data_IF_651369309648
#
_entry.id   IF_651369309648
#
_cell.length_a   1.000
_cell.length_b   1.000
_cell.length_c   1.000
_cell.angle_alpha   90.00
_cell.angle_beta   90.00
_cell.angle_gamma   90.00
#
_symmetry.space_group_name_H-M   'P 1'
#
loop_
_entity.id
_entity.type
_entity.pdbx_description
1 polymer ?
#
# COMPACT_ATOMS: atom_id res chain seq x y z
N UNK A 1 -17.84 0.42 5.10
CA UNK A 1 -17.34 1.21 4.25
C UNK A 1 -15.79 1.91 4.34
N UNK A 2 -15.27 2.08 5.80
CA UNK A 2 -13.52 1.70 5.72
C UNK A 2 -12.91 0.22 5.69
N UNK A 3 -11.85 0.10 4.90
CA UNK A 3 -11.15 -1.28 4.92
C UNK A 3 -10.38 -1.21 5.10
N UNK A 4 -9.83 0.13 5.97
CA UNK A 4 -7.76 0.26 6.58
C UNK A 4 -8.20 0.86 7.45
N UNK A 5 -7.25 0.59 8.56
CA UNK A 5 -7.01 1.90 9.46
C UNK A 5 -5.60 2.09 9.61
N UNK A 6 -5.43 3.24 9.88
CA UNK A 6 -4.47 4.19 9.35
C UNK A 6 -3.53 4.43 10.89
N UNK A 7 -2.15 4.42 10.86
CA UNK A 7 -1.44 4.60 11.76
C UNK A 7 -0.19 5.41 11.54
N UNK A 8 0.04 6.18 11.98
CA UNK A 8 1.39 7.24 12.14
C UNK A 8 2.66 5.92 11.98
N UNK A 9 3.52 6.30 11.38
CA UNK A 9 4.70 5.22 11.41
C UNK A 9 5.82 6.01 12.13
N UNK A 10 6.65 5.84 12.67
CA UNK A 10 8.01 5.59 12.81
C UNK A 10 9.12 4.93 12.07
N UNK A 11 9.72 6.31 11.00
CA UNK A 11 10.41 5.53 9.20
C UNK A 11 11.84 6.27 9.81
N UNK A 12 12.53 6.88 10.79
CA UNK A 12 13.55 7.70 10.84
C UNK A 12 14.96 7.36 11.42
N UNK A 13 14.71 5.68 11.70
CA UNK A 13 15.81 4.89 12.76
C UNK A 13 16.42 3.66 11.36
N UNK A 14 17.72 3.41 11.34
CA UNK A 14 18.25 2.84 10.41
C UNK A 14 17.88 1.34 11.08
N UNK A 15 17.60 0.66 9.84
CA UNK A 15 17.01 -0.83 10.22
C UNK A 15 18.02 -1.54 9.35
N UNK A 16 19.10 -2.17 9.13
CA UNK A 16 20.15 -2.71 8.53
C UNK A 16 19.38 -4.39 8.29
N UNK A 17 19.48 -5.22 7.09
CA UNK A 17 19.70 -6.38 6.79
C UNK A 17 20.68 -6.81 6.28
N UNK A 18 21.78 -7.69 6.83
CA UNK A 18 22.52 -8.40 5.76
C UNK A 18 22.06 -9.51 4.73
N UNK A 19 22.64 -9.42 3.41
CA UNK A 19 22.14 -9.93 2.25
C UNK A 19 22.63 -11.05 2.26
N UNK A 20 21.67 -12.04 2.13
CA UNK A 20 22.21 -13.20 2.24
C UNK A 20 21.29 -13.84 1.01
N UNK A 21 22.24 -14.00 -0.23
CA UNK A 21 22.21 -14.69 -0.96
C UNK A 21 21.44 -16.50 -1.20
N UNK A 22 20.01 -16.68 -0.94
CA UNK A 22 19.40 -17.80 -1.17
C UNK A 22 18.45 -17.80 -1.85
N UNK A 23 18.65 -18.77 -3.04
CA UNK A 23 18.00 -19.72 -4.28
C UNK A 23 17.01 -20.31 -3.46
N UNK A 24 15.84 -21.31 -4.13
CA UNK A 24 14.87 -21.39 -4.01
C UNK A 24 15.35 -22.74 -3.96
N UNK A 25 15.59 -23.64 -3.46
CA UNK A 25 15.88 -25.18 -3.75
C UNK A 25 17.45 -24.91 -3.58
N UNK A 26 17.83 -24.90 -3.29
CA UNK A 26 19.71 -24.42 -3.72
C UNK A 26 20.32 -23.82 -2.72
N UNK A 27 21.25 -24.34 -1.60
CA UNK A 27 21.98 -23.24 -0.58
C UNK A 27 22.69 -22.18 -1.78
N UNK A 28 22.72 -21.06 -1.90
CA UNK A 28 24.16 -20.17 -2.72
C UNK A 28 25.96 -20.48 -2.19
N UNK A 29 26.61 -20.75 -3.23
CA UNK A 29 27.95 -20.66 -2.74
C UNK A 29 28.37 -20.11 -1.69
N UNK A 30 29.47 -19.64 -0.76
CA UNK A 30 29.59 -18.73 -0.33
C UNK A 30 30.29 -17.43 -1.11
N UNK A 31 30.97 -17.87 -2.10
CA UNK A 31 31.44 -16.92 -3.15
C UNK A 31 30.35 -16.03 -3.54
N UNK A 32 29.00 -16.37 -3.58
CA UNK A 32 27.85 -15.62 -3.82
C UNK A 32 27.63 -14.53 -2.77
N UNK A 33 28.27 -14.88 -1.62
CA UNK A 33 27.90 -13.67 -0.32
C UNK A 33 28.59 -12.09 -0.42
N UNK A 34 27.47 -11.40 -0.89
CA UNK A 34 27.73 -10.23 -1.08
C UNK A 34 27.54 -9.32 -0.08
N UNK A 35 28.30 -9.19 0.58
CA UNK A 35 27.87 -7.80 2.00
C UNK A 35 27.21 -6.63 1.65
N UNK A 36 26.15 -7.04 1.12
CA UNK A 36 25.47 -5.90 0.85
C UNK A 36 24.41 -5.69 2.25
N UNK A 37 23.90 -5.00 2.66
CA UNK A 37 23.30 -4.28 3.60
C UNK A 37 21.87 -3.72 2.91
N UNK A 38 20.45 -4.44 3.46
CA UNK A 38 19.34 -3.70 3.34
C UNK A 38 19.18 -2.76 4.54
N UNK A 39 18.99 -1.39 4.45
CA UNK A 39 17.76 -0.67 5.46
C UNK A 39 16.43 -0.46 5.14
N UNK A 40 15.90 -1.12 5.30
CA UNK A 40 14.37 -1.32 5.48
C UNK A 40 13.87 0.48 5.15
N UNK A 41 14.16 1.49 5.87
CA UNK A 41 13.71 2.82 6.21
C UNK A 41 14.47 3.04 5.04
N UNK A 42 15.84 3.03 4.50
CA UNK A 42 16.39 3.89 3.70
C UNK A 42 15.41 3.36 2.15
N UNK A 43 15.26 2.17 1.93
CA UNK A 43 15.24 1.30 0.58
C UNK A 43 13.91 1.17 0.51
N UNK A 44 13.05 1.23 1.33
CA UNK A 44 11.30 1.06 1.32
C UNK A 44 10.86 2.84 1.77
N UNK A 45 11.29 3.51 2.43
CA UNK A 45 10.80 4.58 2.69
C UNK A 45 11.10 5.74 2.26
N UNK A 46 10.72 6.65 1.13
CA UNK A 46 11.39 7.95 0.54
C UNK A 46 10.57 9.00 0.97
N UNK A 47 9.93 9.48 1.81
CA UNK A 47 9.37 10.07 2.73
C UNK A 47 8.84 9.98 3.56
N UNK A 48 10.07 9.79 4.87
CA UNK A 48 9.81 9.19 6.24
C UNK A 48 8.19 10.64 6.76
N UNK A 49 8.52 11.49 6.49
CA UNK A 49 7.49 12.58 6.85
C UNK A 49 5.78 12.19 6.63
N UNK A 50 6.17 12.06 5.53
CA UNK A 50 4.54 11.57 4.85
C UNK A 50 4.17 10.04 4.48
N UNK A 51 5.33 9.09 5.59
CA UNK A 51 4.69 7.87 5.55
C UNK A 51 3.83 7.53 6.71
N UNK A 52 3.00 6.40 6.52
CA UNK A 52 2.32 6.14 7.11
C UNK A 52 1.64 4.59 7.06
N UNK A 53 1.35 3.62 8.34
CA UNK A 53 1.27 2.62 8.07
C UNK A 53 -0.53 2.42 7.61
N UNK A 54 -1.43 1.43 7.15
CA UNK A 54 -2.77 0.85 7.14
C UNK A 54 -2.44 -0.73 7.81
N UNK A 55 -3.68 -1.04 7.94
CA UNK A 55 -3.70 -2.58 8.64
C UNK A 55 -5.42 -2.25 7.83
N UNK A 56 -5.13 -3.32 6.40
CA UNK A 56 -6.09 -3.99 6.20
C UNK A 56 -7.05 -4.81 6.50
N UNK A 57 -8.65 -4.14 6.61
CA UNK A 57 -9.70 -4.79 7.58
C UNK A 57 -10.74 -5.21 5.90
N UNK A 58 -11.25 -6.52 6.12
CA UNK A 58 -12.07 -7.15 5.35
C UNK A 58 -11.17 -7.59 4.04
N UNK A 59 -12.03 -7.80 3.06
CA UNK A 59 -11.56 -8.57 1.53
C UNK A 59 -11.93 -7.77 0.59
N UNK A 60 -11.99 -6.91 0.61
CA UNK A 60 -12.51 -5.82 -0.44
C UNK A 60 -11.32 -5.26 -1.54
N UNK A 61 -10.55 -5.82 -1.36
CA UNK A 61 -8.99 -6.01 -2.53
C UNK A 61 -8.42 -7.06 -2.06
N UNK A 62 -9.00 -8.39 -1.78
CA UNK A 62 -8.99 -10.02 -2.15
C UNK A 62 -8.17 -9.95 -3.45
N UNK A 63 -8.02 -9.93 -4.74
CA UNK A 63 -8.01 -10.10 -5.89
C UNK A 63 -6.52 -9.47 -6.52
N UNK A 64 -6.44 -8.11 -5.19
CA UNK A 64 -5.33 -7.47 -5.21
C UNK A 64 -4.25 -7.87 -4.81
N UNK A 65 -4.29 -9.53 -3.76
CA UNK A 65 -3.45 -9.70 -2.73
C UNK A 65 -3.77 -9.16 -1.68
N UNK A 66 -4.26 -8.15 -1.43
CA UNK A 66 -4.45 -7.34 -0.26
C UNK A 66 -5.44 -7.93 0.89
N UNK A 67 -5.03 -8.68 1.57
CA UNK A 67 -6.23 -9.71 2.68
C UNK A 67 -6.29 -8.71 4.56
N UNK A 68 -7.30 -9.33 4.92
CA UNK A 68 -7.22 -8.73 6.08
C UNK A 68 -6.30 -8.97 7.21
N UNK A 69 -6.03 -8.22 8.08
CA UNK A 69 -4.86 -8.01 8.80
C UNK A 69 -3.59 -7.54 8.19
N UNK A 70 -3.35 -7.97 6.64
CA UNK A 70 -2.10 -7.45 6.14
C UNK A 70 -1.70 -5.85 6.51
N UNK A 71 -0.73 -5.48 6.26
CA UNK A 71 -0.17 -4.13 6.74
C UNK A 71 0.45 -3.97 5.27
N UNK A 72 0.43 -2.42 4.74
CA UNK A 72 0.31 -1.59 3.94
C UNK A 72 1.04 -0.22 4.41
N UNK A 73 2.05 0.32 3.71
CA UNK A 73 2.85 1.61 3.52
C UNK A 73 1.94 2.87 2.33
N UNK A 74 1.45 3.82 3.27
CA UNK A 74 0.92 4.87 2.51
C UNK A 74 1.96 5.84 2.17
N UNK A 75 2.09 6.61 1.14
CA UNK A 75 3.23 7.47 1.45
C UNK A 75 2.49 8.90 0.47
N UNK A 76 2.17 9.88 1.27
CA UNK A 76 1.28 10.99 0.84
C UNK A 76 2.32 11.89 -0.05
N UNK A 77 3.44 11.75 -0.34
CA UNK A 77 4.31 12.60 -1.20
C UNK A 77 4.26 11.75 -2.41
N UNK A 78 3.51 10.78 -2.65
CA UNK A 78 3.88 10.24 -4.13
C UNK A 78 2.41 10.43 -4.93
N UNK A 79 2.66 11.01 -5.92
CA UNK A 79 1.43 11.39 -6.77
C UNK A 79 1.04 9.80 -7.65
N UNK A 80 -0.29 9.64 -7.26
CA UNK A 80 -1.07 8.23 -7.67
C UNK A 80 -1.17 8.88 -9.54
N UNK A 81 -1.39 7.36 -10.07
CA UNK A 81 -1.93 7.39 -11.53
C UNK A 81 -3.14 6.66 -11.52
N UNK A 82 -2.97 6.97 -12.53
CA UNK A 82 -4.37 5.65 -12.96
C UNK A 82 -4.03 3.68 -12.59
N UNK A 83 -4.70 3.40 -12.33
CA UNK A 83 -4.38 2.02 -11.14
C UNK A 83 -3.86 1.87 -9.90
N UNK A 84 -3.22 3.27 -9.68
CA UNK A 84 -2.50 3.19 -8.55
C UNK A 84 -3.66 2.67 -7.34
N UNK A 85 -3.17 1.82 -6.19
CA UNK A 85 -4.16 1.74 -4.70
C UNK A 85 -4.02 3.28 -3.85
N UNK A 86 -4.89 3.75 -3.71
CA UNK A 86 -4.96 4.67 -2.91
C UNK A 86 -5.91 4.79 -1.77
N UNK A 87 -5.73 5.21 -1.07
CA UNK A 87 -6.29 5.38 0.17
C UNK A 87 -6.97 7.02 0.08
N UNK A 88 -8.24 7.06 0.27
CA UNK A 88 -9.50 8.13 -0.13
C UNK A 88 -10.26 8.16 1.02
N UNK A 89 -10.20 9.83 1.36
CA UNK A 89 -11.16 9.76 2.16
C UNK A 89 -12.35 10.58 1.48
N UNK A 90 -13.42 9.19 1.82
CA UNK A 90 -14.83 9.53 1.06
C UNK A 90 -16.19 9.23 1.84
N UNK A 91 -16.87 10.15 1.52
CA UNK A 91 -18.43 9.92 2.51
C UNK A 91 -18.11 9.50 4.19
N UNK A 92 -16.45 10.55 4.56
CA UNK A 92 -16.76 11.05 6.48
C UNK A 92 -15.94 9.20 6.60
N UNK A 93 -15.28 8.42 5.41
CA UNK A 93 -14.32 7.47 6.06
C UNK A 93 -13.30 7.38 4.93
N UNK A 94 -12.01 6.70 5.58
CA UNK A 94 -11.07 6.18 4.72
C UNK A 94 -11.23 4.95 4.18
N UNK A 95 -10.87 5.10 2.98
CA UNK A 95 -11.42 3.78 1.90
C UNK A 95 -10.21 3.62 1.36
N UNK A 96 -9.55 2.37 0.94
CA UNK A 96 -8.48 1.55 -0.20
C UNK A 96 -9.03 1.24 -0.92
N UNK A 97 -8.43 1.34 -2.46
CA UNK A 97 -9.45 0.79 -3.52
C UNK A 97 -7.97 1.38 -4.73
N UNK A 98 -8.70 0.77 -5.64
CA UNK A 98 -7.94 1.30 -7.35
C UNK A 98 -8.31 2.61 -7.70
N UNK A 99 -7.74 3.33 -8.05
CA UNK A 99 -7.46 4.47 -8.48
C UNK A 99 -7.86 4.31 -9.92
N UNK A 100 -9.32 4.35 -10.92
CA UNK A 100 -9.28 4.79 -12.02
C UNK A 100 -10.08 6.08 -12.44
N UNK A 101 -8.73 6.93 -13.16
CA UNK A 101 -8.83 7.69 -14.15
C UNK A 101 -9.24 7.85 -15.34
N UNK A 102 -10.08 6.64 -15.88
CA UNK A 102 -10.18 6.80 -17.28
C UNK A 102 -11.21 7.68 -17.82
N UNK A 103 -12.33 8.04 -16.98
CA UNK A 103 -13.74 8.86 -17.19
C UNK A 103 -13.35 10.40 -16.96
N UNK A 104 -11.81 10.34 -16.51
CA UNK A 104 -11.72 12.09 -15.96
C UNK A 104 -12.19 13.29 -16.78
N UNK A 105 -12.32 12.68 -18.10
CA UNK A 105 -12.79 12.87 -19.25
C UNK A 105 -14.47 13.62 -19.28
N UNK A 106 -14.73 12.61 -18.64
CA UNK A 106 -16.39 12.60 -18.25
C UNK A 106 -16.78 13.41 -17.35
N UNK A 107 -15.98 14.06 -16.26
CA UNK A 107 -16.31 14.60 -15.42
C UNK A 107 -16.77 13.73 -14.00
N UNK A 108 -15.89 12.32 -13.79
CA UNK A 108 -15.98 11.60 -12.91
C UNK A 108 -14.36 10.39 -12.71
N UNK A 109 -14.41 10.47 -11.33
CA UNK A 109 -13.45 9.13 -10.79
C UNK A 109 -14.03 7.95 -10.12
N UNK A 110 -13.63 6.49 -10.86
CA UNK A 110 -13.96 5.83 -9.60
C UNK A 110 -13.23 5.11 -8.78
N UNK A 111 -13.21 4.54 -8.12
CA UNK A 111 -12.72 3.81 -6.60
C UNK A 111 -13.08 2.24 -7.08
N UNK A 112 -12.45 1.85 -7.45
CA UNK A 112 -12.32 0.20 -7.87
C UNK A 112 -12.18 -0.71 -6.54
N UNK A 113 -12.80 -1.94 -6.20
CA UNK A 113 -12.81 -3.08 -5.45
C UNK A 113 -11.79 -3.65 -6.52
N UNK A 114 -11.19 -4.64 -5.36
CA UNK A 114 -10.51 -6.14 -5.79
C UNK A 114 -11.20 -7.14 -5.53
N UNK A 115 -12.40 -6.97 -5.62
CA UNK A 115 -13.43 -8.55 -5.43
C UNK A 115 -14.78 -7.78 -5.84
N UNK A 116 -15.43 -8.85 -6.53
CA UNK A 116 -16.77 -8.62 -7.49
C UNK A 116 -18.01 -8.53 -7.10
N UNK A 117 -17.78 -8.89 -5.48
CA UNK A 117 -19.00 -8.83 -4.31
C UNK A 117 -18.61 -7.72 -3.77
N UNK A 118 -18.26 -6.35 -4.22
CA UNK A 118 -18.15 -4.96 -3.69
C UNK A 118 -18.35 -4.03 -4.79
N UNK A 119 -19.26 -2.84 -4.67
CA UNK A 119 -19.83 -1.96 -5.79
C UNK A 119 -18.33 -1.45 -5.99
N UNK A 120 -18.16 -1.09 -7.60
CA UNK A 120 -17.52 0.28 -7.81
C UNK A 120 -18.28 1.21 -7.31
N UNK A 121 -17.52 2.31 -7.04
CA UNK A 121 -17.66 4.13 -6.31
C UNK A 121 -17.34 4.97 -7.44
N UNK A 122 -18.24 5.66 -7.89
CA UNK A 122 -18.17 6.56 -8.93
C UNK A 122 -18.49 7.96 -8.03
N UNK A 123 -17.21 8.52 -8.21
CA UNK A 123 -17.26 9.71 -7.43
C UNK A 123 -16.86 11.41 -8.21
N UNK A 124 -17.97 11.74 -8.01
CA UNK A 124 -17.95 13.31 -9.07
C UNK A 124 -18.26 14.79 -8.41
N UNK A 125 -18.13 14.35 -6.95
CA UNK A 125 -18.94 15.35 -5.92
C UNK A 125 -17.05 15.45 -5.28
N UNK A 126 -16.41 16.76 -5.61
CA UNK A 126 -15.12 16.84 -5.17
C UNK A 126 -15.16 17.75 -3.69
N UNK A 127 -15.98 18.40 -3.21
CA UNK A 127 -16.43 18.62 -1.60
C UNK A 127 -16.04 16.84 -0.61
N UNK A 128 -16.63 15.98 -0.99
CA UNK A 128 -16.70 14.96 0.04
C UNK A 128 -15.78 13.57 -0.78
N UNK A 129 -15.01 13.97 -1.24
CA UNK A 129 -13.60 12.87 -1.64
C UNK A 129 -12.29 14.03 -1.90
N UNK A 130 -11.26 13.10 -1.16
CA UNK A 130 -10.05 13.67 -1.54
C UNK A 130 -8.86 12.48 -1.32
N UNK A 131 -8.14 12.04 -2.45
CA UNK A 131 -7.21 11.31 -1.86
C UNK A 131 -6.24 11.49 -1.21
N UNK A 132 -6.06 10.59 -0.22
CA UNK A 132 -5.20 11.00 0.89
C UNK A 132 -3.68 10.57 0.99
N UNK A 133 -3.51 9.44 0.25
CA UNK A 133 -2.08 8.80 -0.09
C UNK A 133 -2.47 7.82 -1.39
N UNK A 134 -1.26 7.08 -1.53
CA UNK A 134 -0.59 6.39 -2.41
C UNK A 134 -0.21 5.15 -1.34
N UNK A 135 -0.61 4.12 -1.63
CA UNK A 135 -0.35 2.23 -1.35
C UNK A 135 0.68 1.90 -1.81
N UNK A 136 2.09 2.52 -1.53
CA UNK A 136 3.31 1.64 -2.15
C UNK A 136 3.64 0.75 -1.60
N UNK A 137 3.65 -0.36 -0.61
CA UNK A 137 3.99 -1.78 -0.24
C UNK A 137 3.42 -2.42 0.66
N UNK A 138 3.44 -3.59 0.08
CA UNK A 138 2.84 -4.77 1.41
C UNK A 138 3.37 -5.62 2.32
N UNK A 139 2.64 -5.64 3.61
CA UNK A 139 3.83 -6.22 4.82
C UNK A 139 2.86 -7.60 5.41
N UNK A 140 3.14 -8.48 5.09
CA UNK A 140 2.19 -9.74 5.84
C UNK A 140 3.20 -10.50 6.22
N UNK A 141 3.07 -10.91 7.35
CA UNK A 141 3.40 -11.58 8.41
C UNK A 141 2.86 -13.02 8.74
N UNK A 142 3.90 -14.03 8.73
CA UNK A 142 3.15 -15.18 8.45
C UNK A 142 3.45 -15.97 9.92
N UNK A 143 3.93 -15.77 10.83
CA UNK A 143 4.38 -16.03 12.14
C UNK A 143 4.19 -14.65 12.97
N UNK A 144 3.36 -14.98 14.19
CA UNK A 144 2.74 -14.04 14.93
C UNK A 144 4.10 -14.18 16.03
N UNK A 145 4.48 -13.07 15.95
CA UNK A 145 5.48 -12.90 17.21
C UNK A 145 5.02 -12.18 18.87
#
# INVERSE_FOLDING_TARGET
MGNIKIIKGVFDTKLELEHAGVAAGFPSPADDYRHETLDFNRDYIRHPEASFYGNVEGDSMRDAGLLDGDRVIIDRAVEPHDGSIVVAWWDGGFTMKFLDLKHRKDGYIELRPANPDYPVFKVNDPENFQIWGTVIHLIRTFEKL
#
